data_IF_135806223352
#
_entry.id   IF_135806223352
#
_cell.length_a   1.000
_cell.length_b   1.000
_cell.length_c   1.000
_cell.angle_alpha   90.00
_cell.angle_beta   90.00
_cell.angle_gamma   90.00
#
_symmetry.space_group_name_H-M   'P 1'
#
loop_
_entity.id
_entity.type
_entity.pdbx_description
1 polymer ?
#
# COMPACT_ATOMS: atom_id res chain seq x y z
N UNK A 1 5.97 -10.29 -10.52
CA UNK A 1 7.18 -10.85 -10.61
C UNK A 1 8.21 -10.03 -9.52
N UNK A 2 8.18 -8.59 -9.41
CA UNK A 2 9.26 -7.88 -8.53
C UNK A 2 8.94 -8.14 -7.08
N UNK A 3 7.42 -8.25 -6.84
CA UNK A 3 7.08 -8.34 -5.40
C UNK A 3 7.77 -9.91 -4.81
N UNK A 4 7.81 -10.65 -5.83
CA UNK A 4 8.33 -12.19 -5.00
C UNK A 4 9.95 -12.25 -4.75
N UNK A 5 10.16 -11.31 -6.05
CA UNK A 5 11.72 -10.62 -5.42
C UNK A 5 12.32 -10.05 -4.22
N UNK A 6 11.24 -9.29 -4.08
CA UNK A 6 11.37 -8.33 -2.17
C UNK A 6 10.90 -9.31 -1.14
N UNK A 7 10.03 -10.32 -1.13
CA UNK A 7 9.00 -10.86 -0.31
C UNK A 7 9.54 -11.81 0.28
N UNK A 8 9.94 -11.72 1.87
CA UNK A 8 10.37 -12.69 2.84
C UNK A 8 10.08 -14.00 2.61
N UNK A 9 8.62 -14.27 2.64
CA UNK A 9 7.73 -15.26 2.54
C UNK A 9 8.27 -16.40 0.68
N UNK A 10 8.85 -15.51 0.28
CA UNK A 10 9.27 -16.19 -1.43
C UNK A 10 11.18 -16.55 -1.60
N UNK A 11 12.13 -16.66 0.28
CA UNK A 11 12.78 -17.04 0.39
C UNK A 11 13.45 -18.24 -0.21
N UNK A 12 12.21 -19.19 0.26
CA UNK A 12 12.29 -20.35 -0.16
C UNK A 12 12.80 -21.18 -1.54
N UNK A 13 11.64 -20.12 -2.03
CA UNK A 13 11.23 -20.36 -3.57
C UNK A 13 12.08 -19.78 -4.18
N UNK A 14 13.34 -18.39 -3.87
CA UNK A 14 14.12 -17.62 -4.61
C UNK A 14 14.30 -18.59 -5.93
N UNK A 15 15.23 -19.29 -5.77
CA UNK A 15 16.16 -19.96 -7.00
C UNK A 15 15.35 -20.48 -7.60
N UNK A 16 13.97 -20.90 -7.50
CA UNK A 16 12.84 -21.67 -8.99
C UNK A 16 12.52 -20.74 -9.53
N UNK A 17 12.12 -19.23 -8.45
CA UNK A 17 11.81 -18.13 -9.54
C UNK A 17 12.85 -17.48 -10.37
N UNK A 18 14.01 -17.15 -9.37
CA UNK A 18 14.74 -16.32 -10.29
C UNK A 18 16.22 -17.15 -10.57
N UNK A 19 16.80 -17.92 -10.46
CA UNK A 19 17.99 -18.88 -10.48
C UNK A 19 18.64 -18.59 -11.98
N UNK A 20 18.06 -19.00 -12.91
CA UNK A 20 18.18 -19.12 -14.25
C UNK A 20 18.17 -17.52 -14.82
N UNK A 21 17.74 -16.69 -14.13
CA UNK A 21 17.68 -15.38 -14.45
C UNK A 21 18.92 -14.49 -14.25
N UNK A 22 19.25 -13.19 -14.50
CA UNK A 22 20.00 -12.57 -14.60
C UNK A 22 20.24 -11.78 -12.87
N UNK A 23 19.18 -11.25 -11.96
CA UNK A 23 18.56 -11.45 -10.71
C UNK A 23 18.76 -11.94 -9.90
N UNK A 24 18.66 -13.58 -10.02
CA UNK A 24 19.02 -14.62 -9.43
C UNK A 24 20.58 -14.68 -9.25
N UNK A 25 21.17 -14.64 -10.32
CA UNK A 25 22.95 -14.80 -10.97
C UNK A 25 23.24 -13.61 -9.93
N UNK A 26 22.47 -12.33 -10.21
CA UNK A 26 22.94 -10.85 -9.35
C UNK A 26 22.32 -10.54 -8.34
N UNK A 27 22.05 -11.15 -7.03
CA UNK A 27 20.68 -10.98 -6.37
C UNK A 27 21.48 -9.89 -5.53
N UNK A 28 20.38 -8.49 -5.49
CA UNK A 28 20.53 -7.79 -4.56
C UNK A 28 20.72 -7.41 -3.32
N UNK A 29 21.43 -7.60 -2.33
CA UNK A 29 21.31 -7.12 -1.04
C UNK A 29 19.64 -7.15 -0.04
N UNK A 30 19.30 -6.35 -0.34
CA UNK A 30 18.05 -6.60 0.12
C UNK A 30 16.63 -7.57 -0.52
N UNK A 31 17.47 -8.36 -1.60
CA UNK A 31 16.57 -9.96 -1.99
C UNK A 31 15.75 -10.27 -0.33
N UNK A 32 14.23 -10.44 -0.90
CA UNK A 32 14.00 -11.45 -0.03
C UNK A 32 13.26 -10.52 1.77
N UNK A 33 14.07 -9.55 1.70
CA UNK A 33 14.39 -9.01 3.08
C UNK A 33 13.08 -7.96 3.22
N UNK A 34 12.14 -7.97 2.56
CA UNK A 34 10.60 -7.23 3.14
C UNK A 34 9.55 -8.04 3.48
N UNK A 35 8.74 -7.16 3.88
CA UNK A 35 7.47 -7.76 4.03
C UNK A 35 6.66 -6.61 2.93
N UNK A 36 6.03 -7.61 1.50
CA UNK A 36 5.39 -6.74 0.30
C UNK A 36 4.22 -6.49 0.62
N UNK A 37 3.74 -5.57 0.75
CA UNK A 37 2.62 -4.74 0.87
C UNK A 37 2.02 -4.23 -0.50
N UNK A 38 0.98 -4.98 -1.38
CA UNK A 38 0.45 -4.49 -2.83
C UNK A 38 -0.75 -3.68 -2.58
N UNK A 39 -0.93 -2.83 -3.23
CA UNK A 39 -2.46 -1.95 -3.67
C UNK A 39 -2.30 -1.99 -4.82
N UNK A 40 -3.53 -2.19 -5.63
CA UNK A 40 -3.75 -2.29 -6.51
C UNK A 40 -5.00 -1.33 -7.26
N UNK A 41 -5.43 0.29 -7.80
CA UNK A 41 -6.77 0.59 -8.02
C UNK A 41 -7.38 0.25 -9.11
N UNK A 42 -6.64 -0.19 -10.18
CA UNK A 42 -7.54 -0.64 -11.06
C UNK A 42 -9.19 -1.51 -11.11
N UNK A 43 -9.39 -1.68 -9.98
CA UNK A 43 -10.88 -2.04 -9.22
C UNK A 43 -11.94 -1.06 -8.30
N UNK A 44 -11.01 0.04 -8.40
CA UNK A 44 -11.53 1.04 -7.33
C UNK A 44 -12.83 1.84 -8.83
N UNK A 45 -14.15 1.62 -8.92
CA UNK A 45 -14.83 2.32 -10.09
C UNK A 45 -14.62 3.74 -9.09
N UNK A 46 -14.61 4.54 -9.94
CA UNK A 46 -14.99 6.00 -9.73
C UNK A 46 -16.18 6.57 -9.70
N UNK A 47 -17.43 5.96 -9.10
CA UNK A 47 -18.48 6.58 -8.65
C UNK A 47 -18.42 7.80 -7.92
N UNK A 48 -18.39 8.89 -8.66
CA UNK A 48 -17.45 10.36 -7.84
C UNK A 48 -17.99 10.14 -6.38
N UNK A 49 -19.08 10.28 -5.60
CA UNK A 49 -19.70 10.02 -4.29
C UNK A 49 -19.11 9.33 -3.45
N UNK A 50 -18.60 8.43 -4.10
CA UNK A 50 -18.04 6.57 -2.65
C UNK A 50 -16.66 6.49 -2.90
N UNK A 51 -16.25 7.00 -3.86
CA UNK A 51 -14.61 7.27 -4.41
C UNK A 51 -13.75 6.21 -2.60
N UNK A 52 -14.00 7.76 -1.94
CA UNK A 52 -13.04 7.50 -0.78
C UNK A 52 -13.71 5.78 0.12
N UNK A 53 -14.78 5.78 -0.22
CA UNK A 53 -15.48 4.63 0.47
C UNK A 53 -14.50 3.52 0.03
N UNK A 54 -14.33 3.25 -1.16
CA UNK A 54 -14.28 2.54 -2.44
C UNK A 54 -12.25 2.36 -1.54
N UNK A 55 -12.23 3.31 -1.49
CA UNK A 55 -10.35 3.32 -1.50
C UNK A 55 -10.14 2.58 -0.24
N UNK A 56 -10.72 3.50 1.10
CA UNK A 56 -10.90 2.67 2.30
C UNK A 56 -11.04 1.61 2.66
N UNK A 57 -12.16 0.46 1.76
CA UNK A 57 -13.05 -0.96 1.59
C UNK A 57 -11.68 -1.71 1.40
N UNK A 58 -11.02 -1.08 0.45
CA UNK A 58 -10.12 -1.48 -0.75
C UNK A 58 -8.34 -1.87 0.23
N UNK A 59 -8.31 -0.94 0.45
CA UNK A 59 -7.01 -0.91 2.21
C UNK A 59 -7.57 -1.73 2.92
N UNK A 60 -8.34 -1.69 3.74
CA UNK A 60 -8.79 -2.91 4.68
C UNK A 60 -8.33 -4.52 4.13
N UNK A 61 -9.40 -4.07 3.37
CA UNK A 61 -8.85 -5.84 2.17
C UNK A 61 -7.37 -6.04 2.70
N UNK A 62 -6.65 -5.26 1.66
CA UNK A 62 -5.26 -5.71 1.79
C UNK A 62 -4.64 -5.59 2.62
N UNK A 63 -4.89 -4.79 3.77
CA UNK A 63 -4.21 -4.94 5.08
C UNK A 63 -4.68 -5.88 5.91
N UNK A 64 -6.14 -6.68 5.85
CA UNK A 64 -5.82 -7.62 6.42
C UNK A 64 -5.53 -8.83 6.04
N UNK A 65 -5.25 -9.16 4.57
CA UNK A 65 -4.33 -10.05 3.99
C UNK A 65 -2.92 -9.95 4.62
N UNK A 66 -2.25 -8.74 4.35
CA UNK A 66 -0.87 -8.32 4.95
C UNK A 66 -0.59 -9.28 5.81
N UNK A 67 -1.55 -8.75 7.24
CA UNK A 67 -1.72 -9.40 8.57
C UNK A 67 -1.73 -10.83 8.89
N UNK A 68 -2.81 -11.51 7.66
CA UNK A 68 -2.67 -12.55 7.83
C UNK A 68 -1.77 -13.43 7.35
N UNK A 69 -0.83 -12.74 6.03
CA UNK A 69 0.28 -13.73 5.44
C UNK A 69 1.36 -13.43 6.32
N UNK A 70 1.31 -12.64 6.98
CA UNK A 70 2.84 -12.10 8.32
C UNK A 70 2.80 -12.01 8.84
N UNK A 71 1.83 -12.89 9.83
CA UNK A 71 1.69 -12.95 11.28
C UNK A 71 2.77 -13.45 12.10
N UNK A 72 3.20 -13.95 11.56
CA UNK A 72 4.63 -14.74 11.87
C UNK A 72 5.68 -13.81 12.38
N UNK A 73 5.71 -12.48 11.44
CA UNK A 73 6.40 -11.52 11.71
C UNK A 73 6.10 -10.20 12.32
N UNK A 74 4.63 -10.11 12.12
CA UNK A 74 3.98 -8.58 12.87
C UNK A 74 3.67 -9.38 14.61
N UNK A 75 3.54 -8.32 15.31
CA UNK A 75 2.81 -8.14 17.12
C UNK A 75 1.59 -8.99 16.98
N UNK A 76 1.22 -9.61 17.74
CA UNK A 76 0.07 -10.12 18.10
C UNK A 76 -0.85 -9.59 18.26
N UNK A 77 -1.90 -9.78 17.74
CA UNK A 77 -3.57 -8.76 17.90
C UNK A 77 -3.29 -7.34 17.31
N UNK A 78 -2.55 -7.41 16.66
CA UNK A 78 -2.12 -6.18 15.34
C UNK A 78 -3.63 -5.87 14.67
N UNK A 79 -4.24 -7.36 14.03
CA UNK A 79 -5.52 -6.70 13.20
C UNK A 79 -6.52 -6.64 14.06
N UNK A 80 -6.89 -6.99 14.67
CA UNK A 80 -8.08 -6.41 15.72
C UNK A 80 -8.18 -4.89 16.14
N UNK A 81 -6.36 -4.26 16.34
CA UNK A 81 -6.41 -2.78 16.60
C UNK A 81 -6.44 -2.26 15.49
N UNK A 82 -6.07 -2.94 14.42
CA UNK A 82 -6.12 -2.13 12.84
C UNK A 82 -7.59 -2.13 12.44
N UNK A 83 -8.16 -3.00 12.63
CA UNK A 83 -9.62 -2.82 12.41
C UNK A 83 -10.35 -1.61 13.03
N UNK A 84 -9.35 -1.51 14.22
CA UNK A 84 -10.18 -0.23 15.45
C UNK A 84 -9.88 1.63 14.68
N UNK A 85 -9.51 1.35 13.75
CA UNK A 85 -8.88 2.50 12.97
C UNK A 85 -10.17 3.27 12.17
N UNK A 86 -9.43 4.16 11.73
CA UNK A 86 -10.68 4.87 10.61
C UNK A 86 -10.32 5.68 9.47
N UNK A 87 -10.05 4.00 8.37
CA UNK A 87 -9.83 4.72 7.26
C UNK A 87 -8.45 4.15 7.02
N UNK A 88 -8.08 4.47 5.62
CA UNK A 88 -6.92 3.65 4.90
C UNK A 88 -4.98 4.39 5.43
N UNK A 89 -5.49 5.71 5.58
CA UNK A 89 -4.16 6.57 6.04
C UNK A 89 -4.13 5.91 7.55
N UNK A 90 -5.18 6.47 9.09
CA UNK A 90 -5.11 5.90 9.75
C UNK A 90 -4.37 4.55 10.36
N UNK A 91 -4.49 3.25 9.34
CA UNK A 91 -4.79 1.77 9.62
C UNK A 91 -3.29 1.46 8.79
N UNK A 92 -2.50 2.48 7.90
CA UNK A 92 -1.36 2.26 7.12
C UNK A 92 -0.25 2.69 8.38
N UNK A 93 -0.35 4.22 8.81
CA UNK A 93 0.44 4.74 9.66
C UNK A 93 0.40 3.78 10.63
N UNK A 94 -0.44 2.89 11.32
CA UNK A 94 -0.62 1.92 12.73
C UNK A 94 0.55 0.74 11.77
N UNK A 95 0.40 0.47 11.15
CA UNK A 95 0.65 -0.62 10.40
C UNK A 95 1.94 -0.89 10.60
N UNK A 96 2.49 0.59 9.73
CA UNK A 96 4.08 0.95 9.55
C UNK A 96 4.84 0.86 11.03
N UNK A 97 3.81 1.81 11.95
CA UNK A 97 4.52 1.74 13.39
C UNK A 97 5.02 0.19 13.86
N UNK A 98 4.04 -0.61 14.09
CA UNK A 98 3.77 -1.49 14.59
C UNK A 98 5.12 -2.79 14.08
N UNK A 99 5.29 -2.78 12.68
CA UNK A 99 6.24 -3.62 11.89
C UNK A 99 7.36 -2.87 12.45
N UNK A 100 7.86 -1.48 12.48
CA UNK A 100 9.17 -0.77 12.73
C UNK A 100 9.52 -1.21 14.24
N UNK A 101 8.37 -1.57 15.24
CA UNK A 101 9.02 -2.14 16.11
C UNK A 101 9.24 -3.47 16.47
N UNK A 102 9.13 -4.08 14.96
CA UNK A 102 9.45 -6.10 15.32
C UNK A 102 10.59 -5.63 14.04
N UNK A 103 11.19 -4.60 13.46
CA UNK A 103 12.58 -4.16 12.98
C UNK A 103 11.82 -4.71 11.68
N UNK A 104 10.52 -4.67 11.02
CA UNK A 104 10.43 -5.35 9.88
C UNK A 104 9.88 -4.40 8.55
N UNK A 105 10.74 -4.14 7.80
CA UNK A 105 10.91 -3.65 6.35
C UNK A 105 9.69 -3.58 5.78
N UNK A 106 8.54 -2.64 5.14
CA UNK A 106 7.28 -2.60 4.16
C UNK A 106 8.35 -2.55 3.03
N UNK A 107 7.85 -2.94 1.96
CA UNK A 107 7.59 -2.61 0.36
C UNK A 107 6.43 -2.38 -0.09
N UNK A 108 5.99 -1.23 -0.41
CA UNK A 108 4.47 -0.51 -0.99
C UNK A 108 5.14 -0.76 -2.53
N UNK A 109 4.07 -1.88 -2.91
CA UNK A 109 3.71 -1.35 -4.31
C UNK A 109 2.64 -0.90 -4.69
N UNK A 110 2.16 0.38 -5.27
CA UNK A 110 1.38 1.39 -5.74
C UNK A 110 1.18 0.54 -7.49
N UNK A 111 -0.02 0.41 -7.46
CA UNK A 111 -0.30 -0.15 -8.92
C UNK A 111 -1.63 1.46 -9.42
N UNK A 112 -1.53 1.39 -10.94
CA UNK A 112 -2.37 2.44 -11.11
C UNK A 112 -2.87 3.59 -10.19
N UNK A 113 -1.95 4.41 -9.81
CA UNK A 113 -1.74 5.64 -9.18
C UNK A 113 -2.46 6.61 -10.01
N UNK A 114 -2.25 6.45 -11.05
CA UNK A 114 -2.39 7.45 -12.37
C UNK A 114 -4.05 7.40 -12.90
N UNK A 115 -4.41 6.06 -12.62
CA UNK A 115 -6.12 5.94 -12.68
C UNK A 115 -6.69 6.48 -11.32
N UNK A 116 -5.99 6.46 -10.02
CA UNK A 116 -6.28 6.81 -8.60
C UNK A 116 -6.35 8.50 -8.99
N UNK A 117 -5.71 9.62 -9.28
CA UNK A 117 -4.98 10.58 -9.54
C UNK A 117 -6.41 11.55 -10.60
N UNK A 118 -6.23 10.87 -11.96
CA UNK A 118 -7.17 11.07 -13.25
C UNK A 118 -8.89 10.92 -12.08
N UNK A 119 -8.89 10.23 -11.55
CA UNK A 119 -10.67 10.13 -11.07
C UNK A 119 -10.55 11.24 -9.97
N UNK A 120 -9.75 11.75 -9.31
CA UNK A 120 -9.83 12.98 -8.73
C UNK A 120 -9.46 14.38 -9.17
N UNK A 121 -8.84 13.67 -10.15
CA UNK A 121 -8.46 15.35 -11.24
C UNK A 121 -9.92 15.43 -11.66
N UNK A 122 -10.54 14.73 -12.68
CA UNK A 122 -11.69 14.59 -13.50
C UNK A 122 -13.23 15.37 -12.77
N UNK A 123 -12.71 15.45 -11.10
CA UNK A 123 -13.95 15.88 -10.65
C UNK A 123 -14.05 17.70 -10.93
N UNK A 124 -14.98 17.69 -11.55
CA UNK A 124 -15.33 19.39 -12.20
C UNK A 124 -15.21 19.92 -10.82
N UNK A 125 -15.96 19.54 -9.70
CA UNK A 125 -15.45 20.40 -8.57
C UNK A 125 -13.73 20.56 -8.41
N UNK A 126 -13.09 20.01 -8.62
CA UNK A 126 -11.30 20.31 -7.72
C UNK A 126 -10.99 21.21 -8.74
N UNK A 127 -11.25 21.60 -10.02
CA UNK A 127 -10.80 22.81 -10.36
C UNK A 127 -11.62 24.49 -9.97
N UNK A 128 -13.00 24.19 -9.49
CA UNK A 128 -12.87 24.52 -8.32
C UNK A 128 -12.43 25.47 -6.87
N UNK A 129 -12.33 24.18 -6.45
CA UNK A 129 -11.51 24.28 -5.44
C UNK A 129 -10.40 24.35 -5.37
N UNK A 130 -9.51 24.16 -6.50
CA UNK A 130 -7.83 24.41 -6.61
C UNK A 130 -7.88 25.86 -6.87
N UNK A 131 -9.05 26.42 -7.17
CA UNK A 131 -9.15 28.40 -7.57
C UNK A 131 -9.74 28.44 -6.57
N UNK A 132 -10.41 28.63 -5.89
CA UNK A 132 -10.47 28.78 -4.17
C UNK A 132 -9.97 28.76 -3.30
N UNK A 133 -8.92 27.64 -3.60
CA UNK A 133 -8.05 27.46 -2.27
C UNK A 133 -6.54 28.38 -2.41
N UNK A 134 -6.52 28.50 -3.90
CA UNK A 134 -5.29 29.20 -4.07
C UNK A 134 -5.57 30.89 -4.43
N UNK A 135 -7.09 31.58 -4.16
CA UNK A 135 -7.45 32.93 -3.73
C UNK A 135 -7.55 33.07 -2.50
N UNK A 136 -7.62 32.32 -1.56
CA UNK A 136 -8.22 32.44 -0.33
C UNK A 136 -7.25 32.36 0.88
N UNK A 137 -6.01 32.68 0.47
CA UNK A 137 -4.84 32.72 1.24
C UNK A 137 -3.55 33.31 0.26
N UNK A 138 -3.93 34.87 0.59
CA UNK A 138 -3.27 35.94 0.84
C UNK A 138 -2.91 36.68 2.09
N UNK A 139 -1.92 35.84 2.80
CA UNK A 139 -1.63 36.85 3.76
C UNK A 139 -1.55 38.41 3.30
N UNK A 140 -2.56 38.68 4.21
CA UNK A 140 -2.59 40.16 4.65
C UNK A 140 -2.33 40.60 6.30
#
# INVERSE_FOLDING_TARGET
MLQHYYDVRTRVKFDALFGDLYIGKHPTPDRNSYLVLKLNFSGISGELHNYRQGLDAHCQTMFDYFCDIYADYLPQGIKEKLDEKSGAVEQLEYLFTECNKTEQKIYLFIDEYDHFTNAILSDAESLHRYTEETHKEGYL
#
